data_IF_185647515664
#
_entry.id   IF_185647515664
#
_cell.length_a   1.000
_cell.length_b   1.000
_cell.length_c   1.000
_cell.angle_alpha   90.00
_cell.angle_beta   90.00
_cell.angle_gamma   90.00
#
_symmetry.space_group_name_H-M   'P 1'
#
loop_
_entity.id
_entity.type
_entity.pdbx_description
1 polymer ?
#
# COMPACT_ATOMS: atom_id res chain seq x y z
N UNK A 1 75.72 -33.28 -16.14
CA UNK A 1 75.15 -31.76 -15.57
C UNK A 1 74.79 -30.41 -16.32
N UNK A 2 73.09 -30.33 -15.75
CA UNK A 2 72.34 -29.67 -16.54
C UNK A 2 73.00 -28.64 -17.10
N UNK A 3 72.30 -27.69 -17.97
CA UNK A 3 72.23 -26.12 -18.75
C UNK A 3 71.08 -26.59 -19.95
N UNK A 4 69.94 -25.53 -20.06
CA UNK A 4 68.63 -25.50 -20.57
C UNK A 4 68.99 -24.74 -21.95
N UNK A 5 67.93 -25.14 -23.02
CA UNK A 5 68.07 -24.29 -23.99
C UNK A 5 66.97 -22.82 -24.28
N UNK A 6 67.47 -21.93 -25.40
CA UNK A 6 67.38 -20.60 -24.76
C UNK A 6 65.89 -20.05 -25.93
N UNK A 7 65.46 -18.91 -25.41
CA UNK A 7 64.05 -18.44 -25.93
C UNK A 7 65.12 -17.69 -27.32
N UNK A 8 63.59 -17.43 -28.36
CA UNK A 8 63.95 -16.88 -29.71
C UNK A 8 63.53 -15.56 -29.94
N UNK A 9 63.39 -14.80 -28.74
CA UNK A 9 63.22 -13.31 -29.43
C UNK A 9 64.05 -12.27 -28.71
N UNK A 10 64.35 -11.69 -29.94
CA UNK A 10 65.58 -10.65 -30.33
C UNK A 10 64.32 -9.11 -30.40
N UNK A 11 64.69 -8.01 -29.39
CA UNK A 11 64.07 -6.77 -29.91
C UNK A 11 65.25 -5.78 -30.62
N UNK A 12 65.12 -4.24 -30.83
CA UNK A 12 64.43 -3.88 -31.61
C UNK A 12 65.11 -3.00 -32.31
N UNK A 13 64.01 -1.82 -33.06
CA UNK A 13 64.34 -0.93 -34.05
C UNK A 13 63.83 0.57 -33.66
N UNK A 14 64.57 1.44 -33.64
CA UNK A 14 63.96 3.12 -33.35
C UNK A 14 63.63 3.93 -34.91
N UNK A 15 62.35 4.80 -34.32
CA UNK A 15 61.97 6.36 -34.53
C UNK A 15 62.23 6.66 -35.98
N UNK A 16 61.97 8.08 -36.48
CA UNK A 16 61.75 9.30 -36.23
C UNK A 16 60.60 10.36 -36.27
N UNK A 17 60.67 11.12 -35.39
CA UNK A 17 59.68 12.41 -35.45
C UNK A 17 60.01 13.74 -36.02
N UNK A 18 59.29 15.04 -35.68
CA UNK A 18 58.13 15.05 -36.48
C UNK A 18 58.52 16.38 -37.35
N UNK A 19 57.48 16.87 -38.04
CA UNK A 19 57.23 18.67 -38.17
C UNK A 19 56.11 18.76 -39.54
N UNK A 20 55.03 19.64 -39.03
CA UNK A 20 54.40 21.42 -40.16
C UNK A 20 53.39 20.47 -40.84
N UNK A 21 52.11 20.34 -41.10
CA UNK A 21 51.61 22.21 -40.59
C UNK A 21 49.71 21.88 -41.14
N UNK A 22 49.25 22.61 -41.46
CA UNK A 22 48.72 24.38 -40.32
C UNK A 22 47.37 23.81 -39.86
N UNK A 23 46.52 24.86 -38.65
CA UNK A 23 45.51 24.92 -38.02
C UNK A 23 44.12 24.93 -38.72
N UNK A 24 43.40 24.39 -38.04
CA UNK A 24 42.24 25.68 -37.62
C UNK A 24 41.14 24.70 -36.40
N UNK A 25 40.42 26.23 -35.32
CA UNK A 25 40.11 26.02 -34.53
C UNK A 25 38.97 26.88 -34.61
N UNK A 26 37.86 27.04 -33.81
CA UNK A 26 37.14 25.77 -33.22
C UNK A 26 35.56 26.11 -33.72
N UNK A 27 34.73 25.59 -34.00
CA UNK A 27 33.61 25.57 -34.36
C UNK A 27 32.28 25.03 -33.04
N UNK A 28 31.89 26.03 -32.57
CA UNK A 28 30.76 25.71 -31.26
C UNK A 28 29.65 25.07 -31.55
N UNK A 29 29.18 24.14 -30.64
CA UNK A 29 27.70 23.67 -30.76
C UNK A 29 26.91 24.43 -30.57
N UNK A 30 25.67 24.83 -31.35
CA UNK A 30 24.47 25.41 -30.98
C UNK A 30 24.03 25.11 -29.85
N UNK A 31 23.28 25.72 -29.12
CA UNK A 31 22.63 25.24 -27.55
C UNK A 31 21.37 24.78 -28.26
N UNK A 32 20.52 23.81 -27.44
CA UNK A 32 19.09 23.57 -27.64
C UNK A 32 18.33 24.62 -27.75
N UNK A 33 17.40 25.19 -28.59
CA UNK A 33 16.08 25.75 -27.86
C UNK A 33 15.45 25.53 -27.22
N UNK A 34 15.40 25.33 -25.75
CA UNK A 34 14.13 25.61 -24.35
C UNK A 34 12.66 25.87 -25.71
N UNK A 35 12.44 24.74 -25.92
CA UNK A 35 11.37 25.16 -25.90
C UNK A 35 10.04 25.79 -24.87
N UNK A 36 8.97 26.62 -25.26
CA UNK A 36 8.69 27.60 -24.24
C UNK A 36 7.42 26.84 -23.45
N UNK A 37 7.37 26.99 -22.21
CA UNK A 37 6.86 27.42 -21.27
C UNK A 37 5.35 27.80 -21.68
N UNK A 38 4.46 26.87 -21.42
CA UNK A 38 3.23 27.79 -21.23
C UNK A 38 3.15 28.39 -20.29
N UNK A 39 2.52 29.83 -20.44
CA UNK A 39 2.30 31.17 -19.82
C UNK A 39 1.23 31.03 -18.92
N UNK A 40 1.26 30.82 -17.48
CA UNK A 40 0.21 30.86 -17.09
C UNK A 40 -0.23 31.71 -16.78
N UNK A 41 -1.56 32.05 -16.47
CA UNK A 41 -2.72 33.28 -16.25
C UNK A 41 -2.07 33.81 -14.64
N UNK A 42 -1.56 35.11 -14.69
CA UNK A 42 -1.64 35.74 -13.63
C UNK A 42 -2.95 35.89 -13.19
N UNK A 43 -3.50 35.84 -11.47
CA UNK A 43 -4.67 36.15 -11.38
C UNK A 43 -4.72 35.71 -9.61
N UNK A 44 -3.99 36.75 -9.18
CA UNK A 44 -4.00 36.40 -7.01
C UNK A 44 -4.89 37.68 -6.69
N UNK A 45 -6.14 37.90 -6.97
CA UNK A 45 -6.65 38.51 -5.72
C UNK A 45 -6.00 38.77 -4.01
N UNK A 46 -6.22 40.29 -3.74
CA UNK A 46 -5.23 40.20 -2.68
C UNK A 46 -6.20 38.99 -1.57
N UNK A 47 -5.39 39.05 -0.27
CA UNK A 47 -6.11 38.43 0.97
C UNK A 47 -6.68 40.00 1.70
N UNK A 48 -8.60 39.32 1.57
CA UNK A 48 -8.73 40.67 2.83
C UNK A 48 -8.76 40.31 3.96
N UNK A 49 -7.83 40.79 4.50
CA UNK A 49 -7.74 40.94 6.15
C UNK A 49 -9.26 41.46 7.04
N UNK A 50 -10.11 40.57 7.95
CA UNK A 50 -11.52 40.90 8.68
C UNK A 50 -11.75 39.86 9.58
N UNK A 51 -11.26 40.14 11.02
CA UNK A 51 -12.05 39.95 12.35
C UNK A 51 -13.41 41.47 12.46
N UNK A 52 -13.82 41.18 12.39
CA UNK A 52 -14.38 41.33 14.06
C UNK A 52 -16.02 41.22 14.35
N UNK A 53 -16.65 41.34 15.35
CA UNK A 53 -16.35 41.19 16.99
C UNK A 53 -17.29 40.27 17.78
N UNK A 54 -16.93 39.90 18.28
CA UNK A 54 -17.23 39.42 19.53
C UNK A 54 -18.99 39.88 20.63
N UNK A 55 -19.89 39.06 20.42
CA UNK A 55 -21.41 39.72 20.98
C UNK A 55 -21.09 39.95 22.73
N UNK A 56 -21.64 40.68 23.13
CA UNK A 56 -21.74 40.96 24.69
C UNK A 56 -23.70 40.81 25.03
N UNK A 57 -23.63 40.15 26.07
CA UNK A 57 -25.07 40.23 26.57
C UNK A 57 -25.06 39.22 28.11
N UNK A 58 -24.64 39.82 29.08
CA UNK A 58 -25.12 39.58 30.13
C UNK A 58 -26.86 40.09 30.31
N UNK A 59 -27.54 39.20 30.97
CA UNK A 59 -28.95 39.79 31.65
C UNK A 59 -28.83 39.75 33.25
N UNK A 60 -28.79 40.92 33.76
CA UNK A 60 -28.92 41.20 35.38
C UNK A 60 -29.27 40.73 36.30
N UNK A 61 -28.58 40.85 38.06
CA UNK A 61 -29.33 40.34 38.86
C UNK A 61 -30.05 41.54 39.25
N UNK A 62 -30.88 41.09 40.72
CA UNK A 62 -31.23 41.97 41.46
C UNK A 62 -32.47 40.80 42.48
N UNK A 63 -33.09 41.62 43.66
CA UNK A 63 -32.16 41.50 44.67
C UNK A 63 -33.22 41.05 46.05
N UNK A 64 -32.67 40.64 47.51
CA UNK A 64 -32.94 40.30 48.26
C UNK A 64 -32.99 39.75 49.70
N UNK A 65 -32.46 40.70 50.65
CA UNK A 65 -32.21 40.87 51.98
C UNK A 65 -33.40 41.26 52.52
N UNK A 66 -34.35 40.51 53.56
CA UNK A 66 -33.91 40.75 55.08
C UNK A 66 -34.18 39.70 55.75
N UNK A 67 -33.81 39.50 57.33
CA UNK A 67 -33.35 40.34 58.16
C UNK A 67 -33.03 39.38 59.27
N UNK A 68 -32.07 39.76 60.27
CA UNK A 68 -32.05 38.92 61.56
C UNK A 68 -32.82 38.92 62.18
N UNK A 69 -33.19 38.04 63.57
CA UNK A 69 -32.77 38.17 64.73
C UNK A 69 -33.81 36.95 65.53
N UNK A 70 -33.26 36.99 67.21
CA UNK A 70 -31.91 36.21 67.52
C UNK A 70 -32.92 35.17 68.57
N UNK A 71 -32.51 33.99 69.05
CA UNK A 71 -32.61 33.64 70.33
C UNK A 71 -31.60 32.55 70.80
N UNK A 72 -30.63 32.53 71.36
CA UNK A 72 -29.74 31.71 72.69
C UNK A 72 -30.97 31.12 73.69
N UNK A 73 -30.75 30.62 74.35
CA UNK A 73 -29.07 30.14 75.03
C UNK A 73 -28.23 28.43 75.67
N UNK A 74 -27.82 28.78 75.46
CA UNK A 74 -26.99 27.97 77.04
C UNK A 74 -26.80 26.08 77.41
N UNK A 75 -25.73 25.50 77.33
CA UNK A 75 -25.43 24.73 78.33
C UNK A 75 -25.25 23.38 77.09
N UNK A 76 -23.65 22.47 77.58
CA UNK A 76 -22.85 21.94 78.53
C UNK A 76 -22.03 21.55 77.84
N UNK A 77 -20.39 21.89 78.59
CA UNK A 77 -19.16 21.72 78.13
C UNK A 77 -18.54 20.29 78.82
N UNK A 78 -19.37 18.80 78.82
CA UNK A 78 -18.81 17.75 78.54
C UNK A 78 -19.84 16.86 78.34
N UNK A 79 -19.86 15.48 77.66
CA UNK A 79 -19.95 14.32 77.72
C UNK A 79 -19.93 13.66 76.68
N UNK A 80 -18.93 13.40 76.23
CA UNK A 80 -18.73 11.81 75.63
C UNK A 80 -18.82 11.59 73.90
N UNK A 81 -18.10 11.18 73.49
CA UNK A 81 -17.80 10.83 72.03
C UNK A 81 -18.56 9.78 71.84
N UNK A 82 -19.17 9.80 70.46
CA UNK A 82 -19.76 8.46 70.01
C UNK A 82 -19.52 8.44 68.26
N UNK A 83 -19.13 7.60 67.82
CA UNK A 83 -18.85 7.48 66.38
C UNK A 83 -20.10 7.89 65.91
N UNK A 84 -20.15 9.01 64.70
CA UNK A 84 -20.34 9.50 63.77
C UNK A 84 -21.64 8.49 63.48
N UNK A 85 -22.92 8.54 62.93
CA UNK A 85 -23.35 7.69 62.06
C UNK A 85 -22.99 7.45 60.58
N UNK A 86 -23.37 6.16 60.20
CA UNK A 86 -22.79 5.91 58.93
C UNK A 86 -24.12 6.30 58.12
N UNK A 87 -23.16 7.33 57.24
CA UNK A 87 -24.36 7.57 55.84
C UNK A 87 -24.81 6.52 54.85
N UNK A 88 -25.54 6.25 55.13
CA UNK A 88 -25.95 5.24 54.08
C UNK A 88 -25.71 5.88 52.61
N UNK A 89 -24.63 4.99 51.86
CA UNK A 89 -24.36 6.14 50.67
C UNK A 89 -24.73 4.96 49.54
N UNK A 90 -25.61 5.76 48.52
CA UNK A 90 -25.95 5.05 47.76
C UNK A 90 -24.71 4.29 46.76
N UNK A 91 -23.98 4.48 46.87
CA UNK A 91 -22.57 4.03 46.63
C UNK A 91 -22.72 2.14 45.88
N UNK A 92 -23.50 1.71 46.68
CA UNK A 92 -24.07 0.46 46.34
C UNK A 92 -25.28 0.56 44.83
N UNK A 93 -26.17 1.18 44.94
CA UNK A 93 -26.46 1.59 43.65
C UNK A 93 -26.05 2.28 42.48
N UNK A 94 -24.54 2.98 42.99
CA UNK A 94 -23.75 3.74 41.62
C UNK A 94 -23.16 2.86 41.29
N UNK A 95 -22.40 1.68 41.85
CA UNK A 95 -21.77 0.58 41.82
C UNK A 95 -22.68 -0.30 41.04
N UNK A 96 -23.91 -0.55 41.00
CA UNK A 96 -24.81 -1.30 40.61
C UNK A 96 -25.13 -1.07 38.84
N UNK A 97 -25.38 0.77 38.73
CA UNK A 97 -25.20 1.25 37.53
C UNK A 97 -24.33 1.26 36.46
N UNK A 98 -22.98 1.34 37.14
CA UNK A 98 -21.56 1.37 36.52
C UNK A 98 -21.52 -0.04 36.26
N UNK A 99 -21.92 -0.93 36.93
CA UNK A 99 -21.41 -2.59 36.55
C UNK A 99 -22.48 -2.88 35.54
N UNK A 100 -23.87 -2.59 35.22
CA UNK A 100 -24.46 -2.84 34.80
C UNK A 100 -24.68 -1.90 33.61
N UNK A 101 -24.13 -1.16 33.27
CA UNK A 101 -23.74 -0.05 32.49
C UNK A 101 -22.45 -0.32 31.71
N UNK A 102 -21.42 -0.99 32.52
CA UNK A 102 -20.35 -1.90 31.93
C UNK A 102 -20.70 -3.18 31.15
N UNK A 103 -21.57 -3.77 32.07
CA UNK A 103 -22.46 -4.97 31.33
C UNK A 103 -23.25 -4.57 29.79
N UNK A 104 -24.11 -3.73 29.65
CA UNK A 104 -24.52 -3.33 28.94
C UNK A 104 -23.51 -2.69 27.64
N UNK A 105 -22.56 -1.79 27.89
CA UNK A 105 -21.37 -1.46 27.15
C UNK A 105 -20.56 -2.97 26.49
N UNK A 106 -20.28 -4.19 28.01
CA UNK A 106 -19.48 -5.10 26.92
C UNK A 106 -20.68 -6.29 26.70
N UNK A 107 -22.11 -6.04 26.28
CA UNK A 107 -22.85 -6.79 25.74
C UNK A 107 -24.16 -6.24 25.12
N UNK A 108 -23.98 -5.10 24.95
CA UNK A 108 -25.43 -4.65 24.44
C UNK A 108 -24.31 -3.40 23.10
N UNK A 109 -23.09 -3.45 23.27
CA UNK A 109 -21.92 -2.86 21.92
C UNK A 109 -21.63 -3.98 21.06
N UNK A 110 -21.93 -5.24 21.97
CA UNK A 110 -21.38 -6.81 20.72
C UNK A 110 -22.06 -6.84 19.93
N UNK A 111 -24.02 -6.89 19.88
CA UNK A 111 -23.94 -7.72 18.46
C UNK A 111 -23.96 -6.47 17.36
N UNK A 112 -23.98 -5.74 16.96
CA UNK A 112 -23.40 -4.42 15.96
C UNK A 112 -22.02 -4.76 15.97
N UNK A 113 -21.14 -4.39 16.69
CA UNK A 113 -19.41 -4.88 16.85
C UNK A 113 -19.30 -6.35 16.34
N UNK A 114 -19.63 -7.43 17.28
CA UNK A 114 -19.09 -8.59 17.15
C UNK A 114 -19.57 -8.96 15.91
N UNK A 115 -20.55 -8.66 14.76
CA UNK A 115 -20.60 -9.07 13.24
C UNK A 115 -19.74 -8.45 12.72
N UNK A 116 -19.38 -6.91 12.93
CA UNK A 116 -18.16 -6.29 12.25
C UNK A 116 -17.14 -6.57 12.26
N UNK A 117 -16.61 -6.86 13.90
CA UNK A 117 -15.05 -7.42 13.98
C UNK A 117 -14.86 -9.10 13.90
N UNK A 118 -16.03 -10.06 13.71
CA UNK A 118 -15.82 -11.16 13.34
C UNK A 118 -15.64 -11.21 11.92
N UNK A 119 -15.67 -10.39 11.10
CA UNK A 119 -15.33 -10.20 9.51
C UNK A 119 -13.99 -9.93 9.15
N UNK A 120 -13.95 -8.72 10.25
CA UNK A 120 -12.34 -7.89 10.45
C UNK A 120 -11.25 -8.79 10.76
N UNK A 121 -12.14 -9.47 12.00
CA UNK A 121 -10.79 -10.10 12.57
C UNK A 121 -10.57 -11.82 11.81
N UNK A 122 -11.73 -12.36 11.08
CA UNK A 122 -11.55 -13.54 10.48
C UNK A 122 -11.05 -13.26 8.88
N UNK A 123 -11.24 -12.11 8.51
CA UNK A 123 -10.16 -11.77 7.47
C UNK A 123 -8.81 -11.15 7.31
N UNK A 124 -8.52 -10.71 8.48
CA UNK A 124 -7.20 -10.43 9.01
C UNK A 124 -6.42 -11.53 9.27
N UNK A 125 -6.73 -13.03 10.02
CA UNK A 125 -6.73 -14.28 10.40
C UNK A 125 -6.37 -14.64 8.84
N UNK A 126 -7.48 -14.82 8.01
CA UNK A 126 -7.20 -15.37 6.77
C UNK A 126 -6.69 -14.86 5.96
N UNK A 127 -6.18 -13.48 5.67
CA UNK A 127 -5.05 -12.78 5.18
C UNK A 127 -3.75 -12.99 5.43
N UNK A 128 -3.67 -13.49 6.68
CA UNK A 128 -2.11 -14.32 7.59
C UNK A 128 -1.96 -15.11 7.06
N UNK A 129 -3.07 -15.75 6.63
CA UNK A 129 -3.02 -17.62 5.66
C UNK A 129 -2.54 -17.49 4.58
N UNK A 130 -2.75 -16.49 4.07
CA UNK A 130 -3.00 -16.90 2.30
C UNK A 130 -1.26 -16.52 1.80
N UNK A 131 -0.83 -17.26 1.33
CA UNK A 131 0.25 -17.57 0.86
C UNK A 131 0.61 -17.97 -1.21
N UNK A 132 1.31 -16.79 -1.53
CA UNK A 132 1.68 -17.52 -3.15
C UNK A 132 2.46 -18.33 -3.10
N UNK A 133 2.27 -18.98 -4.20
CA UNK A 133 2.92 -19.88 -4.60
C UNK A 133 3.47 -20.22 -6.14
N UNK A 134 4.13 -20.82 -6.83
CA UNK A 134 4.97 -20.73 -8.08
C UNK A 134 4.34 -22.06 -8.46
N UNK A 135 3.15 -22.85 -8.92
CA UNK A 135 3.08 -24.17 -8.96
C UNK A 135 3.84 -24.92 -10.31
N UNK A 136 3.90 -26.06 -10.32
CA UNK A 136 4.93 -26.58 -11.96
C UNK A 136 4.36 -26.38 -12.87
N UNK A 137 3.07 -26.21 -13.37
CA UNK A 137 2.00 -25.62 -13.98
C UNK A 137 0.86 -25.06 -13.79
N UNK A 138 1.16 -23.75 -14.62
CA UNK A 138 0.13 -23.08 -14.82
C UNK A 138 -1.19 -22.77 -15.47
N UNK A 139 -2.35 -23.09 -15.40
CA UNK A 139 -3.51 -23.33 -16.54
C UNK A 139 -3.25 -24.00 -17.78
N UNK A 140 -2.03 -25.54 -17.18
CA UNK A 140 -1.54 -26.29 -18.15
C UNK A 140 -0.60 -26.07 -19.20
N UNK A 141 0.15 -24.95 -18.78
CA UNK A 141 1.43 -24.27 -19.15
C UNK A 141 2.47 -24.82 -17.88
N UNK A 142 3.50 -25.58 -18.86
CA UNK A 142 4.68 -25.55 -17.85
C UNK A 142 5.52 -24.39 -17.02
N UNK A 143 6.05 -24.11 -16.27
CA UNK A 143 7.21 -23.26 -16.03
C UNK A 143 8.41 -23.25 -16.94
N UNK A 144 8.54 -22.32 -16.94
CA UNK A 144 9.77 -21.78 -18.14
C UNK A 144 11.12 -21.55 -16.82
N UNK A 145 12.13 -22.20 -17.02
CA UNK A 145 13.21 -21.79 -16.37
C UNK A 145 14.62 -21.33 -17.24
N UNK A 146 14.26 -20.56 -17.87
CA UNK A 146 14.97 -19.80 -18.86
C UNK A 146 15.81 -18.49 -17.91
N UNK A 147 17.24 -18.42 -17.77
CA UNK A 147 17.64 -17.15 -16.90
C UNK A 147 17.19 -15.72 -16.95
N UNK A 148 17.06 -15.41 -18.56
CA UNK A 148 16.38 -13.86 -18.63
C UNK A 148 15.45 -13.50 -18.46
N UNK A 149 14.03 -15.21 -18.33
CA UNK A 149 12.91 -14.71 -18.26
C UNK A 149 12.80 -14.56 -16.62
N UNK A 150 13.71 -15.53 -15.85
CA UNK A 150 13.44 -15.65 -14.42
C UNK A 150 14.43 -14.40 -13.75
N UNK A 151 15.37 -13.23 -14.40
CA UNK A 151 15.72 -12.20 -14.11
C UNK A 151 14.89 -11.17 -13.83
N UNK A 152 13.37 -11.51 -15.45
CA UNK A 152 12.60 -10.34 -15.76
C UNK A 152 11.40 -10.42 -15.17
N UNK A 153 10.98 -11.83 -14.25
CA UNK A 153 10.18 -11.81 -13.46
C UNK A 153 10.59 -11.35 -11.83
N UNK A 154 11.78 -11.89 -11.69
CA UNK A 154 12.22 -11.29 -9.82
C UNK A 154 12.32 -9.76 -9.99
N UNK A 155 12.60 -8.85 -11.17
CA UNK A 155 12.49 -7.44 -11.03
C UNK A 155 10.86 -6.97 -11.06
N UNK A 156 10.25 -7.61 -11.58
CA UNK A 156 8.97 -6.97 -11.58
C UNK A 156 8.02 -7.31 -10.14
N UNK A 157 8.69 -8.55 -9.36
CA UNK A 157 8.16 -9.07 -8.18
C UNK A 157 8.55 -7.89 -7.29
N UNK A 158 10.30 -7.86 -7.43
CA UNK A 158 10.96 -6.62 -6.12
C UNK A 158 10.28 -4.92 -6.75
N UNK A 159 9.74 -4.77 -7.76
CA UNK A 159 9.09 -3.80 -7.68
C UNK A 159 7.53 -3.78 -6.74
N UNK A 160 6.81 -4.62 -6.67
CA UNK A 160 5.60 -5.30 -5.89
C UNK A 160 6.14 -5.59 -4.15
N UNK A 161 6.95 -5.79 -3.66
CA UNK A 161 7.88 -5.95 -2.39
C UNK A 161 7.70 -4.91 -1.78
N UNK A 162 7.89 -3.09 -2.61
CA UNK A 162 8.13 -1.83 -1.81
C UNK A 162 6.79 -1.84 -1.63
N UNK A 163 5.70 -2.06 -1.98
CA UNK A 163 4.14 -1.85 -1.72
C UNK A 163 3.66 -2.70 -0.16
N UNK A 164 4.29 -3.74 0.09
CA UNK A 164 3.22 -4.63 0.88
C UNK A 164 3.38 -4.25 1.90
N UNK A 165 5.49 -3.80 2.52
CA UNK A 165 5.76 -3.65 3.85
C UNK A 165 5.92 -4.79 4.55
N UNK A 166 5.32 -6.07 4.22
CA UNK A 166 5.53 -7.48 5.25
C UNK A 166 5.76 -7.93 4.23
N UNK A 167 6.22 -8.80 3.58
CA UNK A 167 6.12 -10.02 3.13
C UNK A 167 6.45 -10.99 3.36
N UNK A 168 5.28 -12.28 3.08
CA UNK A 168 5.39 -13.52 3.81
C UNK A 168 5.78 -14.35 2.72
N UNK A 169 5.46 -14.21 1.50
CA UNK A 169 5.91 -15.00 0.42
C UNK A 169 5.69 -14.40 -0.77
N UNK A 170 6.75 -14.71 -2.04
CA UNK A 170 6.84 -13.64 -3.02
C UNK A 170 6.85 -15.16 -4.19
N UNK A 171 6.19 -14.89 -4.89
CA UNK A 171 6.12 -15.50 -6.95
C UNK A 171 6.54 -14.96 -7.91
N UNK A 172 7.88 -14.81 -9.06
CA UNK A 172 8.15 -14.79 -9.83
C UNK A 172 8.28 -16.05 -11.00
N UNK A 173 7.35 -15.85 -11.64
CA UNK A 173 7.99 -16.82 -12.65
C UNK A 173 7.14 -16.62 -14.11
N UNK A 174 7.77 -17.60 -15.44
CA UNK A 174 7.13 -17.50 -16.07
C UNK A 174 6.70 -19.08 -17.00
N UNK A 175 5.59 -19.24 -17.48
CA UNK A 175 4.78 -20.59 -18.14
C UNK A 175 4.74 -20.52 -19.48
N UNK A 176 4.62 -21.64 -20.28
CA UNK A 176 3.94 -21.88 -21.45
C UNK A 176 5.78 -22.46 -22.62
N UNK A 177 5.39 -21.67 -23.87
CA UNK A 177 6.16 -21.84 -24.86
C UNK A 177 6.19 -20.33 -25.75
N UNK A 178 7.30 -19.80 -25.44
CA UNK A 178 7.26 -18.91 -26.29
C UNK A 178 7.23 -19.10 -27.57
N UNK A 179 7.66 -19.81 -28.04
CA UNK A 179 7.83 -20.56 -29.81
C UNK A 179 6.05 -20.52 -30.08
N UNK A 180 5.29 -20.92 -29.73
CA UNK A 180 4.02 -20.80 -29.43
C UNK A 180 3.06 -19.55 -29.62
N UNK A 181 3.93 -18.69 -29.13
CA UNK A 181 2.86 -17.25 -28.60
C UNK A 181 2.18 -17.28 -27.47
N UNK A 182 2.54 -18.63 -26.82
CA UNK A 182 1.62 -18.85 -25.54
C UNK A 182 2.77 -18.76 -24.25
N UNK A 183 2.64 -17.40 -23.65
CA UNK A 183 3.52 -17.58 -23.03
C UNK A 183 2.90 -16.23 -21.48
N UNK A 184 2.91 -16.54 -20.51
CA UNK A 184 2.17 -15.99 -19.58
C UNK A 184 3.26 -15.73 -18.03
N UNK A 185 3.36 -14.68 -17.94
CA UNK A 185 4.54 -14.35 -16.34
C UNK A 185 3.03 -13.95 -15.39
N UNK A 186 3.77 -14.67 -14.19
CA UNK A 186 2.44 -14.36 -12.97
C UNK A 186 4.18 -13.54 -11.71
N UNK A 187 3.65 -12.62 -11.05
CA UNK A 187 4.25 -12.10 -10.22
C UNK A 187 3.44 -11.96 -8.89
N UNK A 188 3.77 -11.72 -7.91
CA UNK A 188 2.86 -11.71 -7.02
C UNK A 188 3.76 -11.69 -4.97
N UNK A 189 3.29 -11.39 -4.66
CA UNK A 189 3.52 -11.16 -3.30
C UNK A 189 2.33 -11.17 -1.93
N UNK A 190 2.54 -11.83 -0.92
CA UNK A 190 1.60 -12.04 0.04
C UNK A 190 1.46 -11.49 1.25
N UNK A 191 0.98 -10.71 1.65
CA UNK A 191 1.28 -9.66 2.86
C UNK A 191 0.24 -8.74 2.96
N UNK A 192 -0.06 -8.34 4.52
CA UNK A 192 -1.30 -7.77 4.79
C UNK A 192 -1.30 -6.71 4.52
N UNK A 193 -2.61 -6.32 3.26
CA UNK A 193 -3.06 -5.41 3.02
C UNK A 193 -4.27 -4.41 3.91
N UNK A 194 -3.93 -4.00 4.36
CA UNK A 194 -5.15 -3.24 4.80
C UNK A 194 -6.80 -2.67 4.56
N UNK A 195 -6.38 -1.95 2.94
CA UNK A 195 -7.16 -1.42 1.47
C UNK A 195 -6.74 -2.38 1.02
N UNK A 196 -7.38 -3.10 -0.03
CA UNK A 196 -7.08 -3.37 -0.64
C UNK A 196 -7.20 -2.83 -2.08
N UNK A 197 -8.34 -1.98 -2.33
CA UNK A 197 -9.01 -1.05 -3.06
C UNK A 197 -7.85 -0.09 -3.43
N UNK A 198 -7.61 0.56 -2.18
CA UNK A 198 -6.43 1.40 -2.20
C UNK A 198 -5.31 1.34 -2.86
N UNK A 199 -4.64 -0.32 -2.62
CA UNK A 199 -3.42 -0.82 -2.98
C UNK A 199 -3.45 -1.19 -4.27
N UNK A 200 -4.82 -1.69 -4.73
CA UNK A 200 -4.46 -1.43 -5.89
C UNK A 200 -4.69 -0.59 -7.22
N UNK A 201 -5.58 0.46 -6.83
CA UNK A 201 -5.53 2.09 -7.60
C UNK A 201 -4.03 2.45 -7.21
N UNK A 202 -3.55 2.78 -6.45
CA UNK A 202 -1.95 2.95 -6.57
C UNK A 202 -1.16 2.54 -7.23
N UNK A 203 -1.03 0.52 -6.97
CA UNK A 203 -0.63 -0.22 -8.05
C UNK A 203 -0.69 0.01 -9.49
N UNK A 204 -2.15 -0.22 -9.93
CA UNK A 204 -2.26 0.26 -11.25
C UNK A 204 -1.52 1.61 -11.79
N UNK A 205 -2.12 2.74 -10.73
CA UNK A 205 -1.46 3.91 -11.34
C UNK A 205 -0.04 4.25 -11.68
N UNK A 206 0.52 3.17 -10.73
CA UNK A 206 2.00 2.99 -10.63
C UNK A 206 2.62 2.63 -11.66
N UNK A 207 1.75 1.44 -12.32
CA UNK A 207 2.16 0.45 -13.67
C UNK A 207 2.01 1.51 -14.75
N UNK A 208 0.80 2.12 -14.87
CA UNK A 208 0.64 3.40 -16.45
C UNK A 208 1.34 3.95 -16.06
N UNK A 209 2.37 4.52 -15.38
CA UNK A 209 3.89 5.21 -15.62
C UNK A 209 4.54 4.70 -16.30
N UNK A 210 5.23 3.33 -15.70
CA UNK A 210 5.84 2.65 -16.10
C UNK A 210 5.52 1.64 -17.68
N UNK A 211 4.48 0.98 -18.08
CA UNK A 211 4.16 0.62 -19.17
C UNK A 211 3.54 1.25 -20.11
N UNK A 212 3.27 1.04 -21.25
CA UNK A 212 1.66 1.20 -22.48
C UNK A 212 0.83 0.70 -21.86
N UNK A 213 0.01 0.76 -21.16
CA UNK A 213 -0.99 0.00 -20.58
C UNK A 213 -2.12 1.20 -21.15
N UNK A 214 -3.63 0.30 -21.96
CA UNK A 214 -4.76 0.72 -21.56
C UNK A 214 -5.68 1.01 -20.49
N UNK A 215 -6.95 1.38 -20.58
CA UNK A 215 -7.51 1.55 -19.49
C UNK A 215 -7.86 -0.45 -18.78
N UNK A 216 -7.42 0.18 -17.35
CA UNK A 216 -7.66 -1.05 -16.29
C UNK A 216 -9.04 -1.17 -15.71
N UNK A 217 -9.86 -2.06 -16.25
CA UNK A 217 -11.33 -2.47 -16.39
C UNK A 217 -11.65 -3.15 -14.77
N UNK A 218 -12.23 -2.97 -13.94
CA UNK A 218 -12.93 -3.92 -12.69
C UNK A 218 -13.45 -5.13 -13.31
N UNK A 219 -12.91 -6.11 -12.93
CA UNK A 219 -13.50 -7.75 -13.22
C UNK A 219 -13.53 -8.44 -11.91
N UNK A 220 -14.18 -9.97 -12.38
CA UNK A 220 -14.70 -10.34 -11.04
C UNK A 220 -13.50 -11.06 -10.86
N UNK A 221 -13.33 -10.82 -9.39
CA UNK A 221 -12.04 -11.53 -8.42
C UNK A 221 -11.72 -12.90 -8.06
N UNK A 222 -13.23 -13.62 -8.13
CA UNK A 222 -13.19 -14.92 -8.02
C UNK A 222 -13.66 -15.10 -6.96
N UNK A 223 -13.43 -16.55 -6.04
CA UNK A 223 -14.03 -16.47 -5.13
C UNK A 223 -12.80 -16.67 -3.90
N UNK A 224 -12.07 -15.73 -4.51
CA UNK A 224 -11.09 -15.81 -3.45
C UNK A 224 -11.36 -14.42 -2.75
N UNK A 225 -12.14 -13.78 -3.85
CA UNK A 225 -12.59 -11.99 -3.25
C UNK A 225 -11.61 -11.24 -3.09
N UNK A 226 -11.65 -10.19 -2.73
CA UNK A 226 -10.67 -8.75 -2.97
C UNK A 226 -11.59 -8.37 -4.37
N UNK A 227 -10.46 -7.47 -4.78
CA UNK A 227 -9.99 -6.54 -6.07
C UNK A 227 -9.36 -7.19 -7.50
N UNK A 228 -10.07 -7.26 -8.84
CA UNK A 228 -9.04 -7.30 -9.78
C UNK A 228 -10.01 -6.13 -10.72
N UNK A 229 -8.48 -6.17 -11.49
CA UNK A 229 -8.96 -5.44 -12.65
C UNK A 229 -7.68 -5.82 -14.17
N UNK A 230 -8.42 -5.42 -15.04
CA UNK A 230 -7.67 -5.98 -16.09
C UNK A 230 -7.75 -5.07 -16.96
N UNK A 231 -6.49 -5.09 -17.87
CA UNK A 231 -6.73 -3.99 -19.41
C UNK A 231 -5.69 -4.54 -20.46
N UNK A 232 -5.96 -3.99 -21.73
CA UNK A 232 -4.44 -4.40 -22.44
C UNK A 232 -3.22 -3.47 -22.32
N UNK A 233 -2.14 -4.29 -22.60
CA UNK A 233 -0.84 -3.29 -22.50
C UNK A 233 -0.03 -4.02 -23.87
N UNK A 234 1.07 -3.00 -23.94
CA UNK A 234 1.66 -3.99 -24.64
C UNK A 234 3.66 -3.41 -24.39
N UNK A 235 4.42 -4.34 -25.01
CA UNK A 235 5.55 -4.28 -24.52
C UNK A 235 6.23 -4.73 -26.03
N UNK A 236 7.17 -3.26 -26.81
CA UNK A 236 7.32 -2.89 -27.64
C UNK A 236 6.12 -3.31 -28.77
N UNK A 237 6.04 -4.37 -29.81
CA UNK A 237 5.26 -4.91 -30.76
C UNK A 237 4.21 -6.04 -30.45
N UNK A 238 4.79 -6.58 -29.07
CA UNK A 238 3.48 -7.57 -28.18
C UNK A 238 2.35 -7.12 -27.95
N UNK A 239 1.45 -7.62 -28.01
CA UNK A 239 0.00 -7.15 -27.24
C UNK A 239 0.16 -8.07 -25.72
N UNK A 240 -0.24 -7.53 -24.95
CA UNK A 240 -0.41 -7.80 -23.34
C UNK A 240 -2.25 -7.85 -22.87
N UNK A 241 -2.51 -8.98 -22.21
CA UNK A 241 -3.62 -9.18 -21.59
C UNK A 241 -3.26 -8.95 -20.16
N UNK A 242 -3.54 -7.84 -19.15
CA UNK A 242 -2.30 -7.86 -18.41
C UNK A 242 -3.53 -7.96 -17.29
N UNK A 243 -4.08 -8.90 -16.17
CA UNK A 243 -5.17 -9.18 -15.03
C UNK A 243 -4.09 -8.28 -13.61
N UNK A 244 -4.12 -7.48 -12.76
CA UNK A 244 -4.09 -7.52 -11.61
C UNK A 244 -5.00 -8.11 -9.91
N UNK A 245 -4.69 -8.10 -9.52
CA UNK A 245 -5.59 -8.04 -7.67
C UNK A 245 -4.93 -8.29 -7.15
N UNK A 246 -5.95 -7.80 -6.01
CA UNK A 246 -5.38 -7.70 -4.47
C UNK A 246 -6.67 -7.76 -3.24
N UNK A 247 -6.11 -8.39 -2.49
CA UNK A 247 -7.53 -9.05 -1.36
C UNK A 247 -6.47 -8.56 -0.06
N UNK A 248 -7.01 -8.82 1.43
CA UNK A 248 -6.20 -8.44 2.21
C UNK A 248 -5.16 -9.51 3.05
N UNK A 249 -4.39 -10.33 1.94
CA UNK A 249 -3.54 -11.17 2.00
C UNK A 249 -2.65 -11.16 1.12
N UNK A 250 -2.92 -10.45 -0.11
CA UNK A 250 -2.07 -10.37 -1.28
C UNK A 250 -2.13 -9.37 -2.33
N UNK A 251 -1.13 -8.95 -3.36
CA UNK A 251 -1.38 -8.87 -4.32
C UNK A 251 -0.27 -9.20 -5.65
N UNK A 252 -1.30 -9.44 -6.61
CA UNK A 252 -0.29 -10.02 -7.86
C UNK A 252 -0.76 -9.26 -8.94
N UNK A 253 0.06 -10.08 -10.33
CA UNK A 253 -0.03 -9.64 -11.46
C UNK A 253 0.06 -10.81 -12.13
N UNK A 254 -0.47 -11.24 -13.57
CA UNK A 254 -0.84 -12.09 -14.40
C UNK A 254 -0.57 -11.37 -15.72
N UNK A 255 0.42 -11.47 -16.43
CA UNK A 255 0.64 -10.90 -17.98
C UNK A 255 0.90 -12.09 -19.46
N UNK A 256 0.13 -11.86 -20.07
CA UNK A 256 -0.70 -12.93 -20.44
C UNK A 256 -0.04 -12.12 -22.37
N UNK A 257 1.27 -12.62 -22.72
CA UNK A 257 1.69 -12.01 -23.98
C UNK A 257 1.12 -12.59 -24.89
N UNK A 258 1.25 -12.19 -26.01
CA UNK A 258 0.20 -12.56 -27.52
C UNK A 258 -1.56 -12.74 -27.28
N UNK A 259 -2.06 -12.21 -26.08
CA UNK A 259 -3.29 -12.34 -25.73
C UNK A 259 -3.80 -10.63 -25.47
N UNK A 260 -5.15 -10.41 -25.57
CA UNK A 260 -6.02 -9.45 -25.17
C UNK A 260 -6.21 -9.51 -23.62
N UNK A 261 -6.76 -8.17 -23.21
CA UNK A 261 -7.48 -8.36 -21.67
C UNK A 261 -8.52 -9.13 -21.60
N UNK A 262 -9.18 -9.10 -22.63
CA UNK A 262 -10.44 -9.71 -22.30
C UNK A 262 -9.93 -11.28 -22.66
N UNK A 263 -9.22 -12.14 -22.74
CA UNK A 263 -8.51 -13.00 -23.14
C UNK A 263 -7.97 -13.55 -22.05
N UNK A 264 -7.34 -12.77 -21.25
CA UNK A 264 -6.52 -12.74 -20.28
C UNK A 264 -7.76 -12.91 -19.04
N UNK A 265 -8.56 -11.93 -18.61
CA UNK A 265 -9.93 -12.00 -17.72
C UNK A 265 -10.59 -13.58 -17.86
N UNK A 266 -10.67 -14.07 -18.72
CA UNK A 266 -11.05 -15.09 -19.29
C UNK A 266 -10.55 -16.50 -18.87
N UNK A 267 -9.23 -16.34 -18.42
CA UNK A 267 -8.12 -17.51 -17.80
C UNK A 267 -7.75 -16.85 -16.10
N UNK A 268 -8.14 -15.25 -16.16
CA UNK A 268 -7.81 -14.80 -14.82
C UNK A 268 -7.93 -15.72 -13.11
N UNK A 269 -9.12 -15.68 -12.84
CA UNK A 269 -9.68 -16.29 -12.04
C UNK A 269 -9.17 -17.87 -11.68
N UNK A 270 -8.85 -18.57 -13.00
CA UNK A 270 -8.67 -20.02 -13.00
C UNK A 270 -6.99 -19.93 -12.49
N UNK A 271 -6.10 -19.22 -13.23
CA UNK A 271 -4.80 -18.89 -12.59
C UNK A 271 -4.38 -18.14 -11.51
N UNK A 272 -5.18 -17.13 -10.54
CA UNK A 272 -5.22 -16.96 -9.67
C UNK A 272 -5.46 -18.04 -8.89
N UNK A 273 -6.56 -18.56 -8.89
CA UNK A 273 -6.87 -19.81 -7.62
C UNK A 273 -5.24 -20.92 -7.80
N UNK A 274 -4.71 -21.04 -8.53
CA UNK A 274 -3.52 -22.12 -8.66
C UNK A 274 -2.37 -21.17 -7.98
N UNK A 275 -2.34 -20.67 -7.88
CA UNK A 275 -1.35 -19.35 -7.05
C UNK A 275 -1.70 -18.76 -5.91
N UNK A 276 -2.29 -18.95 -5.50
CA UNK A 276 -2.74 -17.85 -4.32
C UNK A 276 -3.81 -18.73 -3.87
N UNK A 277 -2.99 -19.39 -2.53
CA UNK A 277 -3.64 -20.41 -1.79
C UNK A 277 -4.11 -20.08 -0.33
N UNK A 278 -4.96 -20.33 0.45
CA UNK A 278 -4.95 -20.41 1.74
C UNK A 278 -4.64 -21.08 2.55
N UNK A 279 -4.00 -20.93 3.57
CA UNK A 279 -3.38 -22.18 4.67
C UNK A 279 -3.98 -22.22 5.84
#
# INVERSE_FOLDING_TARGET
>A
MSQPPANPYGPPHDSPDPSQQPGQQPGGWPPPQQQGQPQQPGGFPPAQSGFPPAQPGFPPAQPGFPAAQPGQPYGDPNLAGGPPPAKKSNVGKIVLIVLAAVLVLCLGGVAITWFVVKDDVGAVVDASKTRVVAPATLAGRPKLTNPELLTAAEQAVSGMKTAAGNETSTVAAFYGDPTKQDLVMIAAVSGLLSDPKKELDAYVDGLSKQLTVGEMTAVDAGPLGGEARCGDGKADTVPLGICVWTDRGSLGMVVMYFKSADQAKAEFTAIRGQVEQQS
#
